data_IF_834423538331
#
_entry.id   IF_834423538331
#
_cell.length_a   1.000
_cell.length_b   1.000
_cell.length_c   1.000
_cell.angle_alpha   90.00
_cell.angle_beta   90.00
_cell.angle_gamma   90.00
#
_symmetry.space_group_name_H-M   'P 1'
#
loop_
_entity.id
_entity.type
_entity.pdbx_description
1 polymer ?
#
# COMPACT_ATOMS: atom_id res chain seq x y z
N UNK A 1 -44.55 19.52 -10.59
CA UNK A 1 -44.23 19.55 -8.79
C UNK A 1 -43.25 18.98 -8.92
N UNK A 2 -42.04 19.72 -8.84
CA UNK A 2 -40.60 18.88 -8.63
C UNK A 2 -40.63 18.26 -7.01
N UNK A 3 -40.62 17.07 -7.10
CA UNK A 3 -40.49 16.46 -5.79
C UNK A 3 -39.00 16.10 -5.39
N UNK A 4 -37.97 16.99 -5.11
CA UNK A 4 -36.93 17.08 -4.97
C UNK A 4 -36.35 17.44 -3.48
N UNK A 5 -35.82 16.28 -3.42
CA UNK A 5 -35.46 15.66 -1.83
C UNK A 5 -33.83 16.72 -1.66
N UNK A 6 -34.12 17.59 -0.77
CA UNK A 6 -33.35 18.29 -0.58
C UNK A 6 -32.01 17.69 -0.80
N UNK A 7 -30.61 18.56 -1.01
CA UNK A 7 -29.33 18.21 -0.90
C UNK A 7 -28.83 17.11 0.26
N UNK A 8 -29.17 18.15 1.65
CA UNK A 8 -29.08 18.13 2.62
C UNK A 8 -29.52 16.64 3.53
N UNK A 9 -30.69 16.41 2.59
CA UNK A 9 -31.41 15.34 3.58
C UNK A 9 -30.85 13.88 2.70
N UNK A 10 -30.01 14.18 1.53
CA UNK A 10 -29.99 12.81 0.23
C UNK A 10 -28.19 12.71 0.67
N UNK A 11 -27.13 13.81 1.41
CA UNK A 11 -26.14 13.53 2.12
C UNK A 11 -26.13 12.50 3.27
N UNK A 12 -26.69 12.28 4.23
CA UNK A 12 -26.67 11.28 5.04
C UNK A 12 -27.48 10.18 4.58
N UNK A 13 -27.97 9.93 3.24
CA UNK A 13 -28.54 8.36 2.78
C UNK A 13 -27.43 8.31 2.46
N UNK A 14 -26.86 8.72 1.04
CA UNK A 14 -25.84 8.50 0.05
C UNK A 14 -24.66 7.72 1.39
N UNK A 15 -24.14 8.83 2.10
CA UNK A 15 -23.37 8.39 2.66
C UNK A 15 -23.12 6.97 3.58
N UNK A 16 -24.14 6.24 3.69
CA UNK A 16 -24.54 4.96 4.46
C UNK A 16 -24.60 4.19 3.49
N UNK A 17 -25.08 4.24 2.02
CA UNK A 17 -24.71 3.24 0.98
C UNK A 17 -23.86 2.79 0.73
N UNK A 18 -23.41 1.13 -0.47
CA UNK A 18 -22.70 0.52 -0.45
C UNK A 18 -21.74 1.76 -1.62
N UNK A 19 -20.83 1.56 -1.84
CA UNK A 19 -20.44 2.15 -3.45
C UNK A 19 -21.04 1.71 -4.72
N UNK A 20 -21.52 0.41 -4.94
CA UNK A 20 -22.34 -0.15 -5.95
C UNK A 20 -23.04 0.27 -6.24
N UNK A 21 -23.84 0.52 -5.26
CA UNK A 21 -25.32 1.16 -5.20
C UNK A 21 -25.57 3.04 -5.84
N UNK A 22 -24.17 3.43 -4.92
CA UNK A 22 -24.13 4.76 -5.52
C UNK A 22 -23.62 5.29 -6.47
N UNK A 23 -22.69 4.28 -7.46
CA UNK A 23 -22.85 4.02 -8.77
C UNK A 23 -23.96 4.16 -10.13
N UNK A 24 -24.76 3.28 -9.53
CA UNK A 24 -26.48 2.88 -9.81
C UNK A 24 -26.90 4.52 -9.97
N UNK A 25 -26.83 5.02 -8.68
CA UNK A 25 -28.09 6.50 -8.51
C UNK A 25 -27.24 7.27 -9.09
N UNK A 26 -25.86 7.47 -9.42
CA UNK A 26 -25.26 8.40 -10.44
C UNK A 26 -26.27 8.40 -11.83
N UNK A 27 -27.07 7.67 -12.50
CA UNK A 27 -27.71 7.64 -13.71
C UNK A 27 -29.22 7.68 -13.63
N UNK A 28 -29.74 8.22 -12.26
CA UNK A 28 -31.06 8.74 -11.95
C UNK A 28 -31.29 9.80 -12.20
N UNK A 29 -30.14 10.89 -11.37
CA UNK A 29 -30.30 12.87 -12.10
C UNK A 29 -29.10 13.06 -12.26
N UNK A 30 -29.01 14.08 -13.03
CA UNK A 30 -27.67 14.90 -12.93
C UNK A 30 -27.19 15.60 -11.52
N UNK A 31 -28.26 15.95 -10.72
CA UNK A 31 -28.02 16.63 -9.48
C UNK A 31 -27.44 15.49 -8.67
N UNK A 32 -28.05 13.82 -8.84
CA UNK A 32 -27.61 12.64 -7.69
C UNK A 32 -26.17 12.63 -8.44
N UNK A 33 -25.79 12.66 -9.58
CA UNK A 33 -24.46 12.32 -10.13
C UNK A 33 -23.26 13.00 -9.75
N UNK A 34 -23.68 15.06 -9.66
CA UNK A 34 -23.31 15.46 -9.24
C UNK A 34 -22.87 15.88 -7.85
N UNK A 35 -23.98 15.29 -7.09
CA UNK A 35 -23.69 15.17 -5.12
C UNK A 35 -22.71 13.76 -5.43
N UNK A 36 -22.86 12.65 -5.73
CA UNK A 36 -22.25 12.03 -5.80
C UNK A 36 -21.03 11.31 -6.22
N UNK A 37 -20.27 12.40 -7.28
CA UNK A 37 -18.72 12.76 -7.57
C UNK A 37 -17.98 13.55 -7.14
N UNK A 38 -19.11 14.35 -6.32
CA UNK A 38 -18.41 15.73 -5.39
C UNK A 38 -17.01 15.16 -4.42
N UNK A 39 -16.36 15.55 -4.87
CA UNK A 39 -14.91 15.51 -3.67
C UNK A 39 -15.24 15.59 -2.21
N UNK A 40 -15.81 16.31 -2.01
CA UNK A 40 -16.61 16.42 -0.60
C UNK A 40 -17.41 15.55 -0.33
N UNK A 41 -18.27 14.92 -1.19
CA UNK A 41 -19.23 13.53 -1.17
C UNK A 41 -17.76 12.41 -0.57
N UNK A 42 -17.38 12.48 -1.64
CA UNK A 42 -16.11 11.04 -1.53
C UNK A 42 -15.58 10.97 -0.17
N UNK A 43 -15.10 12.06 0.34
CA UNK A 43 -14.29 12.08 1.47
C UNK A 43 -15.42 11.99 2.31
N UNK A 44 -16.61 12.53 2.36
CA UNK A 44 -17.50 12.46 3.43
C UNK A 44 -17.94 10.70 3.65
N UNK A 45 -18.05 10.15 2.86
CA UNK A 45 -18.58 8.63 2.32
C UNK A 45 -17.15 7.80 2.83
N UNK A 46 -16.01 8.25 2.40
CA UNK A 46 -14.98 7.22 2.75
C UNK A 46 -14.79 7.60 4.64
N UNK A 47 -14.82 8.57 5.05
CA UNK A 47 -14.60 8.50 6.38
C UNK A 47 -15.62 7.97 6.76
N UNK A 48 -17.04 7.86 6.59
CA UNK A 48 -18.19 7.55 7.54
C UNK A 48 -18.10 5.88 6.70
N UNK A 49 -17.24 5.32 5.95
CA UNK A 49 -17.01 4.01 5.88
C UNK A 49 -16.34 3.61 7.12
N UNK A 50 -14.86 4.61 7.36
CA UNK A 50 -13.91 4.05 8.17
C UNK A 50 -14.76 4.00 9.65
N UNK A 51 -14.83 5.14 9.86
CA UNK A 51 -15.90 5.28 11.13
C UNK A 51 -16.46 3.60 11.45
N UNK A 52 -17.48 3.31 10.49
CA UNK A 52 -18.75 1.73 10.56
C UNK A 52 -18.24 1.27 11.21
N UNK A 53 -16.88 1.25 11.08
CA UNK A 53 -15.80 -0.59 11.30
C UNK A 53 -16.66 -1.29 10.76
N UNK A 54 -16.49 -1.68 9.29
CA UNK A 54 -16.54 -2.92 8.58
C UNK A 54 -16.12 -3.83 9.09
N UNK A 55 -16.69 -4.98 8.87
CA UNK A 55 -16.44 -6.25 8.94
C UNK A 55 -14.94 -6.53 8.95
N UNK A 56 -14.12 -6.70 9.59
CA UNK A 56 -12.44 -6.66 8.70
C UNK A 56 -12.48 -7.31 7.67
N UNK A 57 -12.29 -7.06 6.55
CA UNK A 57 -12.06 -7.43 5.42
C UNK A 57 -10.91 -7.82 4.84
N UNK A 58 -10.53 -9.01 4.54
CA UNK A 58 -9.11 -9.12 4.05
C UNK A 58 -9.36 -9.35 2.64
N UNK A 59 -8.45 -9.08 1.80
CA UNK A 59 -8.15 -8.95 0.54
C UNK A 59 -6.87 -10.45 0.38
N UNK A 60 -7.79 -11.57 0.20
CA UNK A 60 -6.92 -12.41 -0.76
C UNK A 60 -6.55 -12.68 -2.12
N UNK A 61 -5.32 -13.15 -2.38
CA UNK A 61 -5.16 -13.36 -3.50
C UNK A 61 -4.03 -14.39 -3.76
N UNK A 62 -4.43 -15.37 -4.54
CA UNK A 62 -3.59 -16.16 -5.05
C UNK A 62 -3.18 -17.04 -6.49
N UNK A 63 -2.59 -17.56 -6.85
CA UNK A 63 -2.38 -17.76 -8.20
C UNK A 63 -2.63 -19.06 -8.08
N UNK A 64 -3.89 -19.42 -9.57
CA UNK A 64 -4.87 -20.45 -9.83
C UNK A 64 -3.60 -21.18 -10.82
N UNK A 65 -3.28 -22.60 -10.65
CA UNK A 65 -2.39 -23.45 -11.01
C UNK A 65 -3.35 -23.80 -12.22
N UNK A 66 -4.40 -24.37 -12.41
CA UNK A 66 -5.45 -24.87 -12.53
C UNK A 66 -5.85 -24.09 -14.13
N UNK A 67 -6.73 -22.79 -13.13
CA UNK A 67 -6.82 -21.82 -14.48
C UNK A 67 -5.78 -20.85 -15.16
N UNK A 68 -4.85 -20.94 -14.75
CA UNK A 68 -3.25 -20.64 -15.08
C UNK A 68 -3.86 -19.21 -14.50
N UNK A 69 -4.52 -18.47 -13.84
CA UNK A 69 -4.69 -16.90 -13.85
C UNK A 69 -4.75 -16.46 -11.87
N UNK A 70 -4.58 -15.44 -11.86
CA UNK A 70 -4.38 -15.01 -10.79
C UNK A 70 -6.39 -15.13 -10.01
N UNK A 71 -6.67 -15.00 -9.00
CA UNK A 71 -7.28 -14.79 -8.25
C UNK A 71 -7.67 -13.71 -7.24
N UNK A 72 -8.51 -13.23 -6.82
CA UNK A 72 -8.72 -12.37 -6.19
C UNK A 72 -10.24 -12.73 -5.23
N UNK A 73 -10.53 -12.52 -4.00
CA UNK A 73 -11.58 -12.61 -3.27
C UNK A 73 -11.34 -11.78 -1.92
N UNK A 74 -12.85 -11.13 -1.28
CA UNK A 74 -12.42 -10.76 -0.34
C UNK A 74 -13.38 -11.63 0.20
N UNK A 75 -12.09 -11.40 1.65
CA UNK A 75 -12.86 -12.29 2.81
C UNK A 75 -13.76 -11.63 4.21
N UNK A 76 -14.90 -11.86 3.92
CA UNK A 76 -14.99 -10.69 5.28
C UNK A 76 -15.81 -12.07 6.65
N UNK A 77 -14.93 -11.37 7.62
CA UNK A 77 -14.86 -12.18 8.77
C UNK A 77 -15.49 -11.03 9.73
N UNK A 78 -17.03 -11.81 10.26
CA UNK A 78 -18.11 -10.74 11.38
C UNK A 78 -17.03 -11.75 12.08
N UNK A 79 -16.27 -11.62 12.99
CA UNK A 79 -16.19 -12.18 14.36
C UNK A 79 -17.16 -12.32 15.98
N UNK A 80 -17.72 -11.72 15.94
CA UNK A 80 -19.37 -11.66 16.91
C UNK A 80 -20.41 -12.25 16.28
N UNK A 81 -20.38 -12.64 14.83
CA UNK A 81 -21.65 -13.66 14.52
C UNK A 81 -20.97 -14.82 13.92
N UNK A 82 -19.75 -15.19 14.09
CA UNK A 82 -18.88 -16.54 13.25
C UNK A 82 -19.38 -16.59 11.99
N UNK A 83 -19.25 -15.87 11.22
CA UNK A 83 -19.84 -16.12 10.06
C UNK A 83 -18.39 -15.15 9.11
N UNK A 84 -17.81 -16.09 8.15
CA UNK A 84 -17.03 -16.20 7.02
C UNK A 84 -17.29 -16.12 5.82
N UNK A 85 -17.61 -15.23 5.02
CA UNK A 85 -17.84 -15.35 3.75
C UNK A 85 -16.53 -14.53 2.83
N UNK A 86 -16.65 -15.56 1.65
CA UNK A 86 -15.85 -15.36 0.71
C UNK A 86 -16.15 -15.34 -0.84
N UNK A 87 -16.11 -13.70 -1.25
CA UNK A 87 -16.70 -13.44 -2.34
C UNK A 87 -15.39 -13.06 -3.50
N UNK A 88 -15.27 -14.10 -4.94
CA UNK A 88 -14.34 -13.22 -5.64
C UNK A 88 -14.73 -12.70 -5.93
N UNK A 89 -13.70 -11.97 -6.79
CA UNK A 89 -13.73 -10.86 -7.59
C UNK A 89 -12.86 -10.77 -8.81
N UNK A 90 -14.03 -9.76 -10.04
CA UNK A 90 -13.06 -10.21 -11.23
C UNK A 90 -11.75 -9.87 -11.49
N UNK A 91 -10.59 -9.92 -11.56
CA UNK A 91 -9.38 -9.66 -11.88
C UNK A 91 -9.24 -8.13 -12.73
N UNK A 92 -8.07 -7.25 -12.80
CA UNK A 92 -8.49 -5.55 -13.78
C UNK A 92 -7.79 -6.19 -14.68
N UNK A 93 -7.34 -7.49 -14.69
CA UNK A 93 -6.57 -7.45 -16.13
C UNK A 93 -7.13 -8.91 -17.25
N UNK A 94 -7.17 -8.49 -18.40
CA UNK A 94 -8.01 -9.73 -19.63
C UNK A 94 -6.63 -10.44 -19.75
N UNK A 95 -6.67 -11.57 -19.97
CA UNK A 95 -5.49 -12.29 -20.29
C UNK A 95 -4.87 -13.85 -19.45
N UNK A 96 -4.32 -14.50 -20.13
CA UNK A 96 -3.32 -15.60 -18.96
C UNK A 96 -1.90 -14.77 -18.84
N UNK A 97 -2.23 -14.37 -17.69
CA UNK A 97 -0.92 -13.74 -16.86
C UNK A 97 -0.11 -14.97 -16.78
N UNK A 98 1.66 -15.01 -17.03
CA UNK A 98 2.38 -16.07 -17.32
C UNK A 98 2.79 -15.78 -15.64
N UNK A 99 2.21 -14.68 -14.57
CA UNK A 99 2.90 -14.69 -13.56
C UNK A 99 1.68 -13.42 -12.83
N UNK A 100 2.25 -13.40 -11.42
CA UNK A 100 1.55 -12.41 -10.51
C UNK A 100 2.10 -10.81 -10.33
N UNK A 101 0.76 -10.00 -9.95
CA UNK A 101 1.10 -8.73 -9.99
C UNK A 101 1.00 -8.72 -8.49
N UNK A 102 2.20 -8.13 -7.97
CA UNK A 102 2.61 -7.43 -6.68
C UNK A 102 1.17 -6.82 -6.27
N UNK A 103 0.78 -6.85 -4.51
CA UNK A 103 0.13 -5.85 -4.26
C UNK A 103 1.13 -5.02 -3.51
N UNK A 104 1.02 -3.59 -3.96
CA UNK A 104 2.15 -2.69 -3.21
C UNK A 104 1.56 -2.01 -2.23
N UNK A 105 0.08 -1.78 -1.84
CA UNK A 105 -0.64 -1.12 -0.77
C UNK A 105 -1.94 -1.42 -1.75
N UNK A 106 -3.11 -1.21 -0.41
CA UNK A 106 -4.02 -0.80 -0.24
C UNK A 106 -4.45 0.58 0.45
N UNK A 107 -5.27 1.76 0.01
CA UNK A 107 -5.62 2.50 0.33
C UNK A 107 -6.91 3.08 0.09
N UNK A 108 -7.91 3.39 0.67
CA UNK A 108 -9.54 3.55 0.74
C UNK A 108 -10.13 2.93 -0.37
N UNK A 109 -10.21 1.97 -0.20
CA UNK A 109 -10.55 0.71 -1.55
C UNK A 109 -10.04 0.59 -2.64
N UNK A 110 -8.76 1.80 -2.79
CA UNK A 110 -8.05 1.31 -4.28
C UNK A 110 -6.44 0.46 -3.85
N UNK A 111 -6.35 -0.37 -4.70
CA UNK A 111 -5.18 -1.55 -4.65
C UNK A 111 -4.51 -0.60 -5.75
N UNK A 112 -3.26 -0.63 -5.54
CA UNK A 112 -1.94 -0.47 -6.36
C UNK A 112 -1.39 -1.75 -6.55
N UNK A 113 -1.10 -1.96 -7.87
CA UNK A 113 -0.49 -3.28 -8.26
C UNK A 113 0.61 -3.24 -9.25
N UNK A 114 2.02 -3.90 -9.07
CA UNK A 114 2.84 -3.89 -9.80
C UNK A 114 3.53 -5.31 -10.45
N UNK A 115 3.89 -4.97 -11.79
CA UNK A 115 4.06 -6.63 -12.91
C UNK A 115 5.97 -6.51 -12.35
N UNK A 116 6.50 -5.96 -11.68
CA UNK A 116 8.38 -5.98 -11.10
C UNK A 116 8.53 -6.93 -11.04
N UNK A 117 7.92 -7.90 -10.72
CA UNK A 117 8.46 -9.15 -9.70
C UNK A 117 8.95 -10.45 -11.68
N UNK A 118 8.38 -10.51 -12.50
CA UNK A 118 8.65 -10.86 -13.63
C UNK A 118 9.17 -10.15 -14.99
N UNK A 119 8.62 -8.86 -15.57
CA UNK A 119 8.59 -8.31 -16.28
C UNK A 119 9.39 -7.09 -16.42
N UNK A 120 10.31 -6.41 -17.59
CA UNK A 120 11.21 -5.25 -16.73
C UNK A 120 10.50 -4.15 -17.51
N UNK A 121 8.89 -4.44 -17.43
CA UNK A 121 8.45 -3.26 -17.74
C UNK A 121 7.76 -2.32 -16.44
N UNK A 122 7.81 -2.47 -15.10
CA UNK A 122 7.35 -2.47 -13.98
C UNK A 122 6.03 -1.37 -13.94
N UNK A 123 5.17 -2.20 -14.63
CA UNK A 123 4.02 -1.40 -14.72
C UNK A 123 2.91 -1.09 -13.69
N UNK A 124 2.37 -0.08 -13.09
CA UNK A 124 1.27 0.34 -11.89
C UNK A 124 -0.18 0.09 -12.58
N UNK A 125 -0.37 -0.60 -11.66
CA UNK A 125 -2.08 -0.41 -12.47
C UNK A 125 -2.85 0.30 -10.52
N UNK A 126 -3.64 0.65 -10.96
CA UNK A 126 -4.53 1.27 -9.55
C UNK A 126 -5.97 0.88 -9.84
N UNK A 127 -6.37 0.11 -8.80
CA UNK A 127 -7.47 -0.75 -9.15
C UNK A 127 -8.42 -0.81 -7.92
N UNK A 128 -9.71 -0.26 -7.99
CA UNK A 128 -10.68 -0.55 -6.97
C UNK A 128 -11.59 -1.82 -7.75
N UNK A 129 -11.60 -2.72 -6.92
CA UNK A 129 -12.25 -3.68 -6.98
C UNK A 129 -13.65 -3.81 -6.43
N UNK A 130 -14.25 -2.85 -5.78
CA UNK A 130 -15.46 -2.66 -5.44
C UNK A 130 -16.56 -1.95 -6.54
N UNK A 131 -15.92 -1.72 -7.55
CA UNK A 131 -16.49 -0.28 -8.22
C UNK A 131 -16.31 -0.92 -9.57
N UNK A 132 -15.06 -1.96 -9.56
CA UNK A 132 -14.68 -2.63 -10.64
C UNK A 132 -13.70 -1.69 -12.42
N UNK A 133 -13.19 -0.88 -11.73
CA UNK A 133 -12.22 0.21 -12.58
C UNK A 133 -11.17 0.21 -12.02
N UNK A 134 -9.93 -0.23 -12.99
CA UNK A 134 -9.26 0.16 -13.08
C UNK A 134 -8.40 1.00 -13.99
N UNK A 135 -7.10 1.92 -13.39
CA UNK A 135 -6.06 2.69 -14.38
C UNK A 135 -4.98 1.81 -14.78
N UNK A 136 -4.39 1.68 -16.08
CA UNK A 136 -2.97 1.33 -15.87
C UNK A 136 -2.32 2.88 -15.90
N UNK A 137 -1.06 3.38 -15.11
CA UNK A 137 -0.71 4.21 -15.32
C UNK A 137 0.59 4.43 -15.93
N UNK A 138 0.54 5.60 -16.49
CA UNK A 138 1.42 5.76 -17.66
C UNK A 138 3.23 5.70 -17.52
N UNK A 139 4.28 5.15 -18.96
CA UNK A 139 5.18 4.14 -18.74
C UNK A 139 5.51 5.55 -17.96
N UNK A 140 7.04 5.59 -17.08
CA UNK A 140 7.65 6.30 -16.34
C UNK A 140 8.91 6.64 -17.56
N UNK A 141 9.59 7.97 -17.47
CA UNK A 141 10.97 8.40 -17.30
C UNK A 141 11.71 7.49 -17.33
N UNK A 142 11.69 6.83 -16.30
CA UNK A 142 12.91 6.17 -15.26
C UNK A 142 13.07 5.25 -16.10
N UNK A 143 11.96 4.53 -16.54
CA UNK A 143 11.78 2.56 -17.38
C UNK A 143 13.18 2.80 -18.13
N UNK A 144 13.58 4.08 -18.96
CA UNK A 144 14.47 3.86 -20.21
C UNK A 144 15.88 4.01 -19.29
N UNK A 145 16.07 3.41 -17.92
CA UNK A 145 17.09 4.22 -17.79
C UNK A 145 18.29 3.42 -17.51
N UNK A 146 18.15 1.94 -17.45
CA UNK A 146 18.94 0.91 -17.56
C UNK A 146 18.60 -0.55 -16.21
N UNK A 147 19.82 -0.87 -15.86
CA UNK A 147 19.70 -1.85 -14.62
C UNK A 147 19.35 -0.96 -13.09
N UNK A 148 18.38 -0.37 -12.87
CA UNK A 148 17.79 -0.04 -11.77
C UNK A 148 17.39 -0.51 -10.42
N UNK A 149 17.27 0.02 -9.45
CA UNK A 149 16.16 -0.97 -7.86
C UNK A 149 15.32 -0.12 -8.29
N UNK A 150 13.93 -0.37 -8.49
CA UNK A 150 13.03 0.51 -8.00
C UNK A 150 12.12 0.31 -6.55
N UNK A 151 12.03 1.06 -6.21
CA UNK A 151 11.24 1.60 -5.18
C UNK A 151 9.90 2.11 -5.18
N UNK A 152 8.59 1.36 -4.90
CA UNK A 152 7.25 2.47 -5.04
C UNK A 152 6.61 2.62 -3.54
N UNK A 153 5.59 3.60 -3.61
CA UNK A 153 4.74 3.92 -2.37
C UNK A 153 3.63 4.39 -3.27
N UNK A 154 2.74 4.12 -2.91
CA UNK A 154 1.07 4.30 -2.92
C UNK A 154 0.67 4.46 -2.14
N UNK A 155 -0.71 6.30 -1.50
CA UNK A 155 -1.45 6.25 -1.12
C UNK A 155 -2.12 7.63 -1.21
N UNK A 156 -2.92 8.05 -0.23
CA UNK A 156 -3.48 8.70 -0.82
C UNK A 156 -3.28 9.91 0.03
N UNK A 157 -2.91 11.20 -0.40
CA UNK A 157 -2.78 12.48 -0.16
C UNK A 157 -3.94 13.17 0.14
N UNK A 158 -4.36 13.50 1.72
CA UNK A 158 -5.50 13.99 2.47
C UNK A 158 -5.21 15.57 1.97
N UNK A 159 -4.42 16.46 1.95
CA UNK A 159 -4.72 17.96 1.57
C UNK A 159 -4.98 18.02 -0.22
N UNK A 160 -4.65 17.35 -1.12
CA UNK A 160 -4.75 17.60 -2.59
C UNK A 160 -6.30 16.54 -2.95
N UNK A 161 -6.31 15.62 -1.93
CA UNK A 161 -7.73 15.08 -2.19
C UNK A 161 -7.07 14.29 -2.95
N UNK A 162 -5.76 13.29 -3.30
CA UNK A 162 -5.71 12.86 -4.22
C UNK A 162 -4.88 11.12 -4.18
N UNK A 163 -4.73 10.04 -4.56
CA UNK A 163 -3.79 9.26 -5.11
C UNK A 163 -2.86 9.51 -5.66
N UNK A 164 -1.44 9.34 -4.89
CA UNK A 164 -0.40 8.93 -5.35
C UNK A 164 0.59 7.90 -5.23
N UNK A 165 1.08 8.25 -6.50
CA UNK A 165 2.56 7.10 -6.61
C UNK A 165 3.82 7.49 -6.27
N UNK A 166 5.01 7.52 -5.74
CA UNK A 166 6.31 7.85 -5.68
C UNK A 166 6.60 6.40 -6.14
N UNK A 167 7.86 6.86 -7.00
CA UNK A 167 9.02 6.15 -7.02
C UNK A 167 9.95 6.61 -7.24
N UNK A 168 10.90 5.50 -6.70
CA UNK A 168 12.55 5.99 -6.37
C UNK A 168 13.11 5.08 -7.50
N UNK A 169 14.19 5.34 -8.33
CA UNK A 169 15.01 4.71 -9.29
C UNK A 169 16.13 5.28 -8.67
N UNK A 170 17.24 3.59 -8.13
CA UNK A 170 18.48 3.57 -7.39
C UNK A 170 19.08 3.03 -8.47
N UNK A 171 20.54 3.74 -8.83
CA UNK A 171 21.07 3.76 -10.26
C UNK A 171 22.85 2.19 -9.18
N UNK A 172 22.20 1.04 -9.97
CA UNK A 172 23.29 0.28 -9.31
C UNK A 172 24.60 0.40 -9.47
N UNK A 173 25.32 1.41 -8.41
CA UNK A 173 26.86 2.11 -8.70
C UNK A 173 27.78 0.88 -8.23
N UNK A 174 28.88 1.13 -7.98
CA UNK A 174 30.46 -0.09 -8.29
C UNK A 174 30.88 0.33 -6.87
N UNK A 175 30.69 1.51 -5.92
CA UNK A 175 31.20 1.37 -4.58
C UNK A 175 30.25 2.59 -3.47
N UNK A 176 29.29 2.65 -3.65
CA UNK A 176 28.26 4.18 -3.12
C UNK A 176 26.96 4.13 -3.14
N UNK A 177 26.25 4.36 -2.14
CA UNK A 177 25.02 4.66 -2.06
C UNK A 177 24.71 6.12 -2.69
N UNK A 178 23.74 6.32 -4.07
CA UNK A 178 23.87 7.35 -4.75
C UNK A 178 22.29 7.98 -4.79
N UNK A 179 22.13 9.23 -4.26
CA UNK A 179 20.60 9.12 -4.18
C UNK A 179 19.89 9.27 -5.20
N UNK A 180 18.79 8.07 -5.09
CA UNK A 180 17.21 7.69 -5.74
C UNK A 180 17.19 8.91 -7.33
N UNK A 181 16.97 8.70 -8.07
CA UNK A 181 16.11 9.50 -8.88
C UNK A 181 14.67 8.78 -8.62
N UNK A 182 13.85 10.12 -8.15
CA UNK A 182 13.01 10.13 -7.98
C UNK A 182 11.16 10.91 -8.38
N UNK A 183 10.44 10.34 -8.78
CA UNK A 183 9.25 10.77 -9.39
C UNK A 183 7.56 10.75 -8.76
N UNK A 184 6.84 11.20 -8.74
CA UNK A 184 5.83 11.42 -8.23
C UNK A 184 4.57 11.79 -9.31
N UNK A 185 3.66 10.49 -8.90
CA UNK A 185 2.52 10.40 -10.20
C UNK A 185 1.32 10.81 -8.81
N UNK A 186 0.64 11.70 -9.60
CA UNK A 186 -0.52 12.43 -8.90
C UNK A 186 -2.22 12.11 -10.09
N UNK A 187 -3.00 10.67 -10.12
CA UNK A 187 -4.13 10.82 -10.57
C UNK A 187 -5.18 11.85 -10.88
N UNK A 188 -5.32 12.76 -10.25
CA UNK A 188 -6.15 13.74 -10.72
C UNK A 188 -5.13 14.64 -12.09
N UNK A 189 -4.37 14.36 -12.17
CA UNK A 189 -3.54 15.18 -13.05
C UNK A 189 -3.16 14.35 -14.35
N UNK A 190 -2.86 12.88 -14.05
CA UNK A 190 -2.63 11.88 -15.11
C UNK A 190 -1.16 11.72 -15.19
N UNK A 191 -0.50 12.27 -14.68
CA UNK A 191 1.41 12.41 -15.19
C UNK A 191 2.23 12.15 -14.02
N UNK A 192 3.28 11.73 -14.39
CA UNK A 192 4.85 11.94 -13.74
C UNK A 192 5.07 13.14 -13.68
N UNK A 193 5.74 13.45 -12.49
CA UNK A 193 6.49 14.65 -12.06
C UNK A 193 7.57 14.17 -11.87
N UNK A 194 9.28 14.40 -12.04
CA UNK A 194 10.65 14.58 -11.67
C UNK A 194 10.05 15.41 -10.24
N UNK A 195 10.68 14.96 -9.26
CA UNK A 195 10.72 15.53 -7.58
C UNK A 195 12.08 16.13 -7.90
N UNK A 196 12.10 17.23 -7.24
CA UNK A 196 13.09 18.08 -7.32
C UNK A 196 13.44 18.81 -5.84
N UNK A 197 13.05 17.99 -4.79
CA UNK A 197 13.03 18.52 -3.51
C UNK A 197 14.71 17.38 -2.97
N UNK A 198 14.48 17.64 -1.16
CA UNK A 198 15.67 17.34 -1.12
C UNK A 198 15.64 15.97 -0.66
N UNK A 199 16.52 14.92 -1.20
CA UNK A 199 16.45 13.45 -0.47
C UNK A 199 17.75 13.09 -0.07
N UNK A 200 17.27 12.39 1.13
CA UNK A 200 18.49 12.06 2.42
C UNK A 200 18.85 11.06 1.57
N UNK A 201 20.47 11.18 2.03
CA UNK A 201 21.35 9.99 2.04
C UNK A 201 21.56 8.77 2.71
N UNK A 202 20.52 7.54 1.96
CA UNK A 202 19.83 6.51 2.53
C UNK A 202 19.11 5.63 1.95
N UNK A 203 19.31 4.45 1.86
CA UNK A 203 19.00 3.57 0.88
C UNK A 203 17.93 2.60 1.54
N UNK A 204 16.85 2.69 0.68
CA UNK A 204 15.87 2.01 1.27
C UNK A 204 15.77 0.20 1.06
N UNK A 205 15.18 -0.75 1.62
CA UNK A 205 15.56 -2.12 1.54
C UNK A 205 14.52 -2.59 0.51
N UNK A 206 15.19 -2.98 -0.47
CA UNK A 206 14.17 -3.58 -1.73
C UNK A 206 13.80 -5.13 -1.05
N UNK A 207 13.97 -5.57 0.38
CA UNK A 207 13.51 -6.98 0.34
C UNK A 207 11.99 -7.28 0.63
N UNK A 208 11.47 -8.12 -0.06
CA UNK A 208 9.94 -8.05 -0.45
C UNK A 208 9.01 -6.92 -0.17
N UNK A 209 9.18 -6.15 -0.62
CA UNK A 209 8.36 -4.74 -1.11
C UNK A 209 7.21 -4.21 -0.25
N UNK A 210 7.40 -3.93 1.18
CA UNK A 210 6.71 -3.77 1.84
C UNK A 210 6.65 -2.20 2.32
N UNK A 211 5.71 -1.49 2.08
CA UNK A 211 5.59 0.01 2.31
C UNK A 211 4.62 -0.37 4.11
N UNK A 212 4.46 1.00 4.27
CA UNK A 212 3.59 1.53 5.43
C UNK A 212 3.02 2.90 5.40
N UNK A 213 1.75 2.81 4.84
CA UNK A 213 1.10 4.03 4.82
C UNK A 213 0.05 4.46 5.94
N UNK A 214 0.74 5.55 6.87
CA UNK A 214 0.25 5.67 7.69
C UNK A 214 0.06 7.43 7.99
N UNK A 215 -0.75 7.91 8.47
CA UNK A 215 -0.88 9.54 8.03
C UNK A 215 -0.99 9.94 6.73
N UNK A 216 -1.36 9.30 5.98
CA UNK A 216 -0.93 10.15 4.21
C UNK A 216 0.81 10.25 3.91
N UNK A 217 1.70 9.58 4.49
CA UNK A 217 2.83 9.26 4.62
C UNK A 217 3.08 8.21 4.22
N UNK A 218 3.93 7.66 3.13
CA UNK A 218 4.70 6.50 3.04
C UNK A 218 5.85 6.13 3.73
N UNK A 219 6.07 4.78 4.31
CA UNK A 219 7.00 4.55 4.86
C UNK A 219 7.41 3.48 4.70
N UNK A 220 9.18 3.20 4.59
CA UNK A 220 9.79 1.98 3.92
C UNK A 220 11.03 1.91 4.52
N UNK A 221 11.49 0.38 5.55
CA UNK A 221 12.72 -0.01 6.26
C UNK A 221 14.08 0.74 5.34
N UNK A 222 15.03 1.67 5.58
CA UNK A 222 15.93 2.20 4.99
C UNK A 222 17.23 2.01 5.90
N UNK A 223 18.42 2.16 5.17
CA UNK A 223 19.81 2.21 6.22
C UNK A 223 20.88 3.41 5.37
N UNK A 224 21.62 3.42 6.14
CA UNK A 224 23.00 4.41 5.80
C UNK A 224 23.70 3.81 6.54
N UNK A 225 24.78 4.13 5.35
CA UNK A 225 26.11 3.46 6.11
C UNK A 225 26.99 5.10 6.84
N UNK A 226 27.52 4.91 8.02
CA UNK A 226 28.05 5.85 8.70
C UNK A 226 29.46 5.36 8.84
N UNK A 227 30.08 6.26 9.32
CA UNK A 227 31.47 6.79 9.55
C UNK A 227 32.89 5.48 8.63
N UNK A 228 34.11 5.95 8.64
CA UNK A 228 35.28 4.79 8.33
C UNK A 228 34.86 3.29 7.94
N UNK A 229 34.19 3.36 8.83
CA UNK A 229 34.22 1.48 9.36
C UNK A 229 33.05 1.33 8.54
N UNK A 230 32.38 1.60 8.07
CA UNK A 230 31.08 1.58 7.18
C UNK A 230 29.95 0.40 8.00
N UNK A 231 29.70 1.76 8.88
CA UNK A 231 28.34 0.54 9.70
C UNK A 231 27.61 1.10 8.84
N UNK A 232 26.40 0.26 8.94
CA UNK A 232 24.80 0.12 8.85
C UNK A 232 23.97 0.49 9.53
N UNK A 233 23.47 1.55 9.49
CA UNK A 233 22.27 2.36 10.73
C UNK A 233 21.26 2.05 9.92
N UNK A 234 20.15 0.75 10.29
CA UNK A 234 18.82 1.15 10.07
C UNK A 234 17.58 2.20 10.47
N UNK A 235 17.05 2.88 9.67
CA UNK A 235 16.23 3.84 10.03
C UNK A 235 14.91 4.14 9.56
N UNK A 236 13.50 4.77 9.42
CA UNK A 236 12.74 4.89 8.80
C UNK A 236 12.77 5.66 7.55
N UNK A 237 12.52 5.90 6.52
CA UNK A 237 12.81 6.39 5.03
C UNK A 237 10.93 6.84 5.29
N UNK A 238 10.32 8.38 5.01
CA UNK A 238 9.02 8.49 5.13
C UNK A 238 8.89 9.87 3.84
N UNK A 239 8.34 9.79 2.93
CA UNK A 239 7.75 10.59 2.11
C UNK A 239 5.92 10.83 2.41
N UNK A 240 6.18 12.31 2.41
CA UNK A 240 4.66 12.42 3.06
C UNK A 240 4.05 12.92 1.39
N UNK A 241 2.82 12.36 1.23
CA UNK A 241 2.03 12.28 0.05
C UNK A 241 1.52 13.84 0.14
N UNK A 242 0.97 14.41 1.22
CA UNK A 242 0.62 16.07 1.27
C UNK A 242 1.31 16.72 0.71
N UNK A 243 2.96 16.87 1.59
CA UNK A 243 3.80 18.15 1.66
C UNK A 243 5.30 17.73 0.23
N UNK A 244 5.02 16.33 0.13
CA UNK A 244 5.87 16.00 -1.13
C UNK A 244 7.14 16.04 -0.62
N UNK A 245 7.31 15.86 0.71
CA UNK A 245 8.80 15.66 1.23
C UNK A 245 9.32 14.76 1.81
N UNK A 246 10.93 14.45 2.09
CA UNK A 246 11.24 13.12 2.49
C UNK A 246 11.38 13.38 4.14
N UNK A 247 11.47 12.58 4.98
CA UNK A 247 11.76 12.67 6.24
C UNK A 247 12.35 11.50 6.48
N UNK A 248 12.93 11.82 7.47
CA UNK A 248 13.75 10.49 8.31
C UNK A 248 13.51 10.44 9.94
N UNK A 249 13.01 8.49 10.10
CA UNK A 249 12.40 8.69 11.76
C UNK A 249 13.88 7.35 12.09
N UNK A 250 14.21 7.66 13.52
CA UNK A 250 15.13 6.96 14.08
C UNK A 250 14.07 5.73 14.22
N UNK A 251 14.97 4.49 14.27
CA UNK A 251 14.38 3.16 14.93
C UNK A 251 15.06 3.15 16.42
N UNK A 252 14.57 2.38 17.32
CA UNK A 252 15.18 2.10 19.00
C UNK A 252 16.31 1.24 18.33
N UNK A 253 17.15 1.49 19.85
CA UNK A 253 18.91 1.17 19.62
C UNK A 253 18.90 -0.24 19.33
N UNK A 254 18.12 -1.32 19.40
CA UNK A 254 17.99 -3.08 19.38
C UNK A 254 17.82 -2.85 17.87
N UNK A 255 16.96 -2.18 16.76
CA UNK A 255 16.71 -2.47 15.65
C UNK A 255 17.38 -1.54 14.77
N UNK A 256 18.35 -0.66 15.10
CA UNK A 256 19.31 0.06 14.51
C UNK A 256 20.34 -0.57 13.91
N UNK A 257 20.65 -1.64 14.62
CA UNK A 257 21.83 -2.45 14.54
C UNK A 257 21.09 -4.10 13.66
N UNK A 258 20.42 -4.27 13.89
CA UNK A 258 19.51 -5.82 13.28
C UNK A 258 19.91 -5.82 11.87
N UNK A 259 20.13 -7.06 10.81
CA UNK A 259 20.48 -7.11 9.63
C UNK A 259 19.33 -6.68 8.78
N UNK A 260 19.48 -5.26 8.09
CA UNK A 260 18.24 -4.48 7.47
C UNK A 260 17.11 -5.11 6.87
N UNK A 261 17.88 -6.50 6.26
CA UNK A 261 16.99 -7.64 5.68
C UNK A 261 15.61 -8.07 6.69
N UNK A 262 16.15 -8.11 7.83
CA UNK A 262 15.34 -8.40 8.98
C UNK A 262 13.80 -7.83 9.37
N UNK A 263 13.96 -6.50 8.83
CA UNK A 263 13.30 -5.24 9.18
C UNK A 263 12.10 -4.90 8.05
N UNK A 264 11.03 -4.86 8.38
CA UNK A 264 9.91 -4.66 7.58
C UNK A 264 9.19 -3.28 8.13
N UNK A 265 8.96 -2.43 7.21
CA UNK A 265 7.78 -1.63 7.77
C UNK A 265 6.41 -1.83 7.64
N UNK A 266 5.45 -1.84 8.15
CA UNK A 266 3.95 -2.49 8.56
C UNK A 266 3.15 -0.89 9.02
N UNK A 267 2.03 -1.53 8.64
CA UNK A 267 0.66 -0.40 9.63
C UNK A 267 0.12 -1.60 10.28
N UNK A 268 0.19 -0.95 11.92
CA UNK A 268 -0.55 -1.51 12.80
C UNK A 268 -1.61 -1.11 13.64
N UNK A 269 -2.87 -1.14 13.55
CA UNK A 269 -3.79 -0.28 14.40
C UNK A 269 -3.66 1.16 14.10
N UNK A 270 -3.30 1.35 12.93
CA UNK A 270 -3.37 2.91 12.40
C UNK A 270 -1.86 3.51 12.89
N UNK A 271 -1.18 2.69 13.60
CA UNK A 271 0.28 3.21 13.74
C UNK A 271 1.37 2.46 12.96
N UNK A 272 2.57 3.26 13.28
CA UNK A 272 3.84 2.70 12.31
C UNK A 272 3.78 1.72 13.15
N UNK A 273 4.44 0.84 12.20
CA UNK A 273 4.99 -0.66 12.94
C UNK A 273 5.72 -1.03 12.07
N UNK A 274 6.92 -1.83 12.78
CA UNK A 274 8.48 -2.59 12.03
C UNK A 274 8.37 -4.11 12.81
N UNK A 275 7.90 -4.78 11.77
CA UNK A 275 7.95 -6.76 11.96
C UNK A 275 9.92 -6.77 11.87
N UNK A 276 10.63 -7.43 13.13
CA UNK A 276 11.58 -8.23 12.97
C UNK A 276 11.22 -9.28 12.91
N UNK A 277 11.82 -9.67 11.89
CA UNK A 277 12.41 -11.01 11.54
C UNK A 277 12.91 -12.12 12.24
N UNK A 278 12.93 -13.29 12.97
CA UNK A 278 14.77 -13.23 13.38
C UNK A 278 15.83 -14.00 12.67
N UNK A 279 15.42 -14.44 11.37
CA UNK A 279 16.23 -14.91 10.41
C UNK A 279 14.91 -14.37 9.34
N UNK A 280 16.58 -13.95 8.05
CA UNK A 280 16.27 -13.20 6.71
C UNK A 280 14.84 -14.43 5.70
N UNK A 281 15.04 -15.73 6.13
CA UNK A 281 14.14 -16.98 5.57
C UNK A 281 14.19 -17.87 6.46
N UNK A 282 12.83 -18.16 6.06
CA UNK A 282 12.13 -19.27 7.03
C UNK A 282 12.12 -19.27 8.71
N UNK A 283 11.89 -17.56 8.94
CA UNK A 283 11.57 -17.01 10.32
C UNK A 283 10.66 -17.93 11.37
N UNK A 284 11.54 -18.33 12.13
CA UNK A 284 10.43 -18.90 13.21
C UNK A 284 9.96 -18.19 13.99
N UNK A 285 10.09 -16.99 14.29
CA UNK A 285 9.46 -15.83 14.94
C UNK A 285 9.15 -14.68 14.10
N UNK A 286 8.34 -13.43 14.80
CA UNK A 286 8.55 -12.46 14.56
C UNK A 286 8.00 -11.34 15.45
N UNK A 287 8.73 -10.58 16.04
CA UNK A 287 8.35 -9.39 17.02
C UNK A 287 7.57 -8.49 15.99
N UNK A 288 6.97 -7.86 16.86
CA UNK A 288 6.08 -6.51 16.40
C UNK A 288 5.98 -5.30 16.88
N UNK A 289 7.41 -4.20 16.59
CA UNK A 289 7.58 -2.67 17.26
C UNK A 289 6.50 -2.08 16.61
N UNK A 290 5.70 -1.17 17.22
CA UNK A 290 4.41 -0.14 17.17
C UNK A 290 5.01 1.17 18.08
N UNK A 291 5.26 2.14 17.36
CA UNK A 291 5.45 3.83 17.69
C UNK A 291 4.06 3.87 18.36
N UNK A 292 4.27 4.00 19.20
CA UNK A 292 3.14 4.58 20.35
C UNK A 292 2.73 6.32 20.04
N UNK A 293 3.27 7.24 19.58
CA UNK A 293 3.15 8.00 19.65
C UNK A 293 4.06 8.95 18.12
N UNK A 294 3.52 9.07 17.34
CA UNK A 294 4.16 9.31 15.81
C UNK A 294 5.51 10.33 15.79
N UNK A 295 6.40 10.02 15.15
CA UNK A 295 7.63 10.75 15.14
C UNK A 295 8.26 10.58 16.41
N UNK A 296 7.91 10.20 17.66
CA UNK A 296 8.69 10.14 18.93
C UNK A 296 9.32 9.02 19.19
N UNK A 297 10.60 8.61 18.85
CA UNK A 297 11.33 7.70 18.81
C UNK A 297 11.55 6.88 20.23
N UNK A 298 11.12 7.43 21.39
CA UNK A 298 11.20 7.23 22.82
C UNK A 298 9.45 6.01 22.83
N UNK A 299 8.66 6.28 22.07
CA UNK A 299 7.71 5.64 21.66
C UNK A 299 7.36 4.29 21.41
N UNK A 300 8.29 4.06 20.99
CA UNK A 300 9.19 2.14 20.39
C UNK A 300 8.47 1.57 21.69
N UNK A 301 8.04 0.60 21.19
CA UNK A 301 7.68 -0.84 22.02
C UNK A 301 7.32 -1.66 21.06
N UNK A 302 8.14 -3.22 21.60
CA UNK A 302 7.47 -4.71 21.20
C UNK A 302 5.92 -4.71 21.92
N UNK A 303 5.23 -4.81 20.90
CA UNK A 303 3.56 -5.40 21.74
C UNK A 303 3.40 -6.55 21.53
N UNK A 304 4.12 -7.73 20.54
CA UNK A 304 3.90 -8.92 19.46
C UNK A 304 4.74 -9.63 20.02
N UNK A 305 4.78 -10.56 19.84
CA UNK A 305 5.80 -11.83 19.46
C UNK A 305 5.22 -13.21 19.02
N UNK A 306 4.86 -13.22 18.01
CA UNK A 306 4.33 -14.20 16.69
C UNK A 306 5.02 -15.21 16.16
N UNK A 307 4.71 -16.38 16.85
CA UNK A 307 4.94 -17.80 16.16
C UNK A 307 4.90 -17.89 14.82
N UNK A 308 6.09 -18.28 13.66
CA UNK A 308 5.75 -18.59 12.50
C UNK A 308 5.57 -20.17 12.73
N UNK A 309 4.67 -21.03 12.47
CA UNK A 309 4.64 -22.06 12.32
C UNK A 309 4.75 -22.19 10.83
N UNK A 310 5.81 -23.24 10.55
CA UNK A 310 6.07 -23.48 9.29
C UNK A 310 5.40 -24.92 8.39
N UNK A 311 4.94 -25.47 9.33
CA UNK A 311 3.81 -26.50 9.21
C UNK A 311 2.56 -26.52 8.34
N UNK A 312 2.21 -25.24 7.97
CA UNK A 312 0.89 -25.20 7.36
C UNK A 312 1.22 -25.36 6.15
N UNK A 313 2.71 -25.10 5.41
CA UNK A 313 2.56 -24.73 4.14
C UNK A 313 2.96 -26.19 3.37
N UNK A 314 3.18 -27.13 3.92
CA UNK A 314 2.83 -28.67 3.54
C UNK A 314 2.28 -29.58 2.68
N UNK A 315 0.55 -28.98 3.69
CA UNK A 315 -0.57 -29.42 3.12
C UNK A 315 -1.49 -28.73 1.85
N UNK A 316 -0.79 -27.62 1.52
CA UNK A 316 -0.87 -26.82 0.73
C UNK A 316 -0.24 -26.77 -0.29
N UNK A 317 0.51 -27.69 -0.97
CA UNK A 317 1.11 -27.48 -2.39
C UNK A 317 0.97 -26.70 -3.81
N UNK A 318 -0.54 -25.88 -3.69
CA UNK A 318 -1.20 -25.48 -4.19
C UNK A 318 -1.25 -24.18 -3.84
N UNK A 319 -0.95 -23.31 -2.89
CA UNK A 319 -0.66 -21.81 -2.53
C UNK A 319 0.49 -21.45 -1.97
N UNK A 320 1.61 -21.50 -2.43
CA UNK A 320 2.98 -20.87 -2.08
C UNK A 320 2.80 -19.64 -2.31
N UNK A 321 2.20 -18.94 -3.13
CA UNK A 321 2.24 -17.39 -2.97
C UNK A 321 0.80 -16.11 -2.77
N UNK A 322 0.38 -16.62 -1.21
CA UNK A 322 -0.66 -16.17 -1.07
C UNK A 322 0.25 -15.03 -0.07
N UNK A 323 0.05 -13.60 -0.66
CA UNK A 323 -0.05 -12.18 0.26
C UNK A 323 -1.57 -12.20 0.77
N UNK A 324 -1.53 -12.20 2.07
CA UNK A 324 -3.07 -11.72 2.87
C UNK A 324 -2.68 -9.84 2.75
N UNK A 325 -3.19 -9.19 3.04
CA UNK A 325 -3.37 -7.62 3.23
C UNK A 325 -5.06 -7.69 3.72
#
# INVERSE_FOLDING_TARGET
MSDYIPEELMVPIFSRLPPKSLLRFRCISRSWNSLISSSEFISLHTYCNILQKPPAGKIIRYFSLTQRKEIYSIRLIDVLAGIETEFKIAAPFNGIVRYYYRIMGLCNGVLCLSDDLFVSKNLLVLWNPMIGRSITLPMSSLENLGNYMLVCGFGYAIKTRDYKVVRMAYARGDGGLVPPKVEVYALSSGIWKEFDGFIPDNGVIEYFWTQAVVCGKVHWTAYKITGEERRVENLITVFDLNDEIFQELSLPEILVNEPPTNLTAAECRESLAVYQYNTRIWSSSCSIWVMKQYGDTESWSMEYNVALNHQQLDHQRDIRDANFI
#
